data_IF_809684591645
#
_entry.id   IF_809684591645
#
_cell.length_a   1.000
_cell.length_b   1.000
_cell.length_c   1.000
_cell.angle_alpha   90.00
_cell.angle_beta   90.00
_cell.angle_gamma   90.00
#
_symmetry.space_group_name_H-M   'P 1'
#
loop_
_entity.id
_entity.type
_entity.pdbx_description
1 polymer ?
#
# COMPACT_ATOMS: atom_id res chain seq x y z
N UNK A 1 -6.37 -0.79 -39.71
CA UNK A 1 -5.62 -1.85 -39.72
C UNK A 1 -3.89 -1.16 -39.30
N UNK A 2 -3.98 0.00 -39.41
CA UNK A 2 -2.80 0.25 -39.17
C UNK A 2 -2.63 0.80 -37.21
N UNK A 3 -4.01 1.26 -36.41
CA UNK A 3 -4.08 1.14 -35.51
C UNK A 3 -3.73 -0.48 -34.28
N UNK A 4 -4.36 -1.18 -35.15
CA UNK A 4 -4.26 -2.56 -35.00
C UNK A 4 -3.04 -3.60 -34.57
N UNK A 5 -2.31 -2.76 -36.16
CA UNK A 5 -0.78 -3.60 -36.14
C UNK A 5 0.06 -2.69 -34.79
N UNK A 6 -0.26 -1.18 -35.06
CA UNK A 6 0.51 -0.47 -33.68
C UNK A 6 0.55 -0.65 -32.26
N UNK A 7 -0.69 -1.11 -32.00
CA UNK A 7 -1.05 -1.76 -30.65
C UNK A 7 -0.42 -3.27 -30.79
N UNK A 8 -0.56 -3.81 -31.46
CA UNK A 8 0.37 -5.46 -31.41
C UNK A 8 1.70 -5.12 -31.86
N UNK A 9 2.42 -4.37 -32.01
CA UNK A 9 3.95 -4.07 -32.20
C UNK A 9 4.06 -3.58 -30.79
N UNK A 10 3.00 -2.56 -30.39
CA UNK A 10 3.62 -2.30 -28.78
C UNK A 10 3.52 -3.26 -27.83
N UNK A 11 2.79 -4.51 -27.90
CA UNK A 11 2.73 -5.33 -26.87
C UNK A 11 3.66 -6.14 -26.82
N UNK A 12 3.78 -6.48 -28.23
CA UNK A 12 5.19 -7.16 -28.61
C UNK A 12 6.77 -6.57 -27.06
N UNK A 13 6.67 -5.83 -27.55
CA UNK A 13 7.74 -4.65 -27.18
C UNK A 13 7.64 -4.40 -25.71
N UNK A 14 6.19 -4.22 -24.85
CA UNK A 14 6.07 -4.14 -23.68
C UNK A 14 5.98 -5.33 -22.96
N UNK A 15 5.61 -6.38 -23.55
CA UNK A 15 5.61 -7.79 -22.92
C UNK A 15 7.05 -7.90 -22.32
N UNK A 16 7.86 -7.95 -23.97
CA UNK A 16 9.46 -8.12 -23.57
C UNK A 16 9.93 -7.36 -22.19
N UNK A 17 10.06 -6.08 -21.95
CA UNK A 17 10.38 -5.70 -20.98
C UNK A 17 9.71 -6.18 -19.69
N UNK A 18 8.77 -6.13 -19.83
CA UNK A 18 7.74 -6.85 -18.77
C UNK A 18 8.55 -8.08 -18.33
N UNK A 19 8.82 -9.06 -18.97
CA UNK A 19 9.22 -10.46 -18.80
C UNK A 19 10.73 -10.14 -18.23
N UNK A 20 11.18 -9.24 -18.77
CA UNK A 20 12.77 -8.83 -18.54
C UNK A 20 12.96 -8.53 -16.80
N UNK A 21 12.58 -7.56 -16.83
CA UNK A 21 12.49 -6.82 -15.49
C UNK A 21 11.68 -7.70 -14.22
N UNK A 22 10.88 -8.65 -14.34
CA UNK A 22 10.15 -9.01 -13.10
C UNK A 22 9.29 -8.41 -12.51
N UNK A 23 9.05 -7.31 -12.56
CA UNK A 23 9.10 -6.12 -11.60
C UNK A 23 8.42 -6.40 -10.53
N UNK A 24 8.16 -6.16 -9.21
CA UNK A 24 7.15 -6.52 -8.40
C UNK A 24 5.90 -5.38 -8.71
N UNK A 25 4.94 -5.38 -8.06
CA UNK A 25 3.33 -4.62 -7.91
C UNK A 25 3.62 -3.45 -6.65
N UNK A 26 3.11 -2.73 -7.25
CA UNK A 26 2.93 -1.62 -6.12
C UNK A 26 2.46 -2.07 -4.70
N UNK A 27 1.61 -2.97 -5.06
CA UNK A 27 0.91 -3.58 -3.71
C UNK A 27 1.98 -4.57 -2.81
N UNK A 28 2.65 -5.06 -3.80
CA UNK A 28 3.52 -6.32 -2.88
C UNK A 28 4.54 -5.54 -2.52
N UNK A 29 5.19 -4.47 -2.96
CA UNK A 29 6.39 -3.92 -2.80
C UNK A 29 5.78 -3.01 -0.90
N UNK A 30 4.42 -2.41 -1.02
CA UNK A 30 4.32 -1.43 -0.14
C UNK A 30 3.55 -2.29 1.40
N UNK A 31 2.86 -3.69 1.07
CA UNK A 31 2.97 -4.55 2.27
C UNK A 31 4.42 -4.91 2.97
N UNK A 32 5.25 -5.49 2.16
CA UNK A 32 6.38 -6.06 1.72
C UNK A 32 7.20 -4.97 3.26
N UNK A 33 7.08 -4.01 2.53
CA UNK A 33 7.85 -2.64 2.95
C UNK A 33 7.51 -2.08 4.73
N UNK A 34 6.41 -2.27 4.63
CA UNK A 34 5.41 -2.14 5.62
C UNK A 34 5.60 -2.96 6.65
N UNK A 35 5.52 -4.64 6.16
CA UNK A 35 6.07 -5.57 7.86
C UNK A 35 7.30 -5.55 8.05
N UNK A 36 7.98 -5.03 7.18
CA UNK A 36 9.50 -5.08 7.95
C UNK A 36 9.15 -3.62 9.42
N UNK A 37 9.14 -2.80 9.03
CA UNK A 37 8.72 -1.52 10.06
C UNK A 37 8.94 -0.08 9.41
N UNK A 38 9.47 0.78 9.54
CA UNK A 38 9.73 1.83 9.42
C UNK A 38 11.21 2.29 8.90
N UNK A 39 11.27 3.34 7.90
CA UNK A 39 12.59 3.78 7.64
C UNK A 39 13.20 5.04 7.62
N UNK A 40 12.68 5.79 8.45
CA UNK A 40 12.47 7.39 8.54
C UNK A 40 13.60 7.62 9.82
N UNK A 41 12.99 7.14 11.01
CA UNK A 41 13.59 7.82 12.19
C UNK A 41 14.43 6.25 13.12
N UNK A 42 15.58 6.12 13.42
CA UNK A 42 16.20 4.94 13.79
C UNK A 42 15.60 5.30 15.38
N UNK A 43 14.90 6.34 15.81
CA UNK A 43 14.60 6.06 17.18
C UNK A 43 13.22 5.79 17.43
N UNK A 44 12.21 5.64 16.10
CA UNK A 44 11.48 5.14 16.48
C UNK A 44 10.74 3.84 16.65
N UNK A 45 9.79 3.15 17.13
CA UNK A 45 9.68 1.54 16.77
C UNK A 45 9.68 1.09 15.81
N UNK A 46 9.96 -0.21 15.18
CA UNK A 46 10.02 -0.64 14.37
C UNK A 46 11.04 -0.22 13.31
N UNK A 47 11.94 0.79 13.80
CA UNK A 47 13.14 0.70 12.80
C UNK A 47 13.78 -0.08 11.71
N UNK A 48 13.61 0.22 10.20
CA UNK A 48 14.53 -0.90 9.86
C UNK A 48 14.96 0.06 8.50
N UNK A 49 16.20 -0.11 8.15
CA UNK A 49 16.68 0.75 6.64
C UNK A 49 15.97 -0.21 5.58
N UNK A 50 15.48 -1.09 5.53
CA UNK A 50 14.83 -1.98 4.07
C UNK A 50 13.38 -1.42 4.32
N UNK A 51 12.76 -0.69 5.70
CA UNK A 51 11.15 -1.15 5.98
C UNK A 51 10.48 0.63 4.97
N UNK A 52 9.26 0.69 5.30
CA UNK A 52 8.98 2.02 4.91
C UNK A 52 8.88 3.50 4.90
N UNK A 53 9.24 4.78 4.19
CA UNK A 53 9.53 5.90 5.09
C UNK A 53 8.44 6.53 5.36
N UNK A 54 8.53 6.69 6.77
CA UNK A 54 7.39 7.71 7.14
C UNK A 54 6.94 9.01 6.50
N UNK A 55 5.54 9.71 5.74
CA UNK A 55 5.34 11.02 5.62
C UNK A 55 4.24 11.37 6.19
N UNK A 56 4.65 12.78 6.94
CA UNK A 56 3.58 13.24 7.19
C UNK A 56 2.27 13.02 6.81
N UNK A 57 0.72 12.86 7.29
CA UNK A 57 -0.19 13.16 6.76
C UNK A 57 -0.87 12.19 5.49
N UNK A 58 0.55 10.43 5.50
CA UNK A 58 0.36 9.94 3.98
C UNK A 58 0.54 8.01 4.99
N UNK A 59 1.94 8.45 5.48
CA UNK A 59 2.15 7.26 6.48
C UNK A 59 2.62 7.45 7.69
N UNK A 60 1.95 6.97 8.33
CA UNK A 60 2.57 6.78 9.56
C UNK A 60 2.86 5.66 10.48
N UNK A 61 2.92 5.58 12.16
CA UNK A 61 2.92 4.66 13.28
C UNK A 61 1.09 4.97 13.61
N UNK A 62 0.86 3.47 14.01
CA UNK A 62 -0.56 3.35 14.74
C UNK A 62 0.26 4.05 16.25
N UNK A 63 -0.88 5.21 16.83
CA UNK A 63 -0.14 5.65 18.19
C UNK A 63 -1.32 4.48 19.14
N UNK A 64 -0.85 4.98 19.92
CA UNK A 64 -1.87 4.74 21.49
C UNK A 64 -3.04 5.66 21.19
N UNK A 65 -3.89 5.14 21.36
CA UNK A 65 -5.34 5.79 21.61
C UNK A 65 -5.81 6.20 20.17
N UNK A 66 -4.83 5.91 18.99
CA UNK A 66 -5.42 5.85 17.55
C UNK A 66 -7.19 4.65 17.05
N UNK A 67 -7.76 5.29 16.38
CA UNK A 67 -9.08 4.25 16.00
C UNK A 67 -8.44 3.17 15.52
N UNK A 68 -7.01 3.03 15.13
CA UNK A 68 -6.55 1.36 14.50
C UNK A 68 -5.85 0.48 15.44
N UNK A 69 -5.78 1.29 16.61
CA UNK A 69 -4.85 0.58 17.54
C UNK A 69 -5.29 -1.11 17.99
N UNK A 70 -6.70 -1.71 17.58
CA UNK A 70 -7.28 -2.27 17.96
C UNK A 70 -7.23 -2.71 19.65
N UNK A 71 -8.36 -3.64 20.01
CA UNK A 71 -9.01 -4.07 21.67
C UNK A 71 -8.02 -4.00 22.66
N UNK A 72 -6.45 -4.48 21.84
CA UNK A 72 -5.74 -4.84 23.05
C UNK A 72 -4.01 -3.90 22.61
N UNK A 73 -4.39 -2.96 21.86
CA UNK A 73 -3.09 -2.31 21.22
C UNK A 73 -2.44 -3.14 20.08
N UNK A 74 -3.20 -4.23 19.88
CA UNK A 74 -2.10 -4.95 18.69
C UNK A 74 -1.67 -4.82 17.72
N UNK A 75 -2.16 -3.34 17.22
CA UNK A 75 -1.89 -2.65 16.05
C UNK A 75 -0.71 -1.45 16.70
N UNK A 76 -0.17 -0.91 17.49
CA UNK A 76 0.61 0.26 17.52
C UNK A 76 1.81 -0.01 17.46
N UNK A 77 2.55 0.71 16.92
CA UNK A 77 3.60 0.54 16.31
C UNK A 77 3.64 0.05 14.78
N UNK A 78 2.97 -0.11 14.60
CA UNK A 78 2.14 -0.84 13.06
C UNK A 78 2.46 0.37 12.11
N UNK A 79 2.61 0.30 11.06
CA UNK A 79 2.66 0.90 9.66
C UNK A 79 1.04 1.56 9.52
N UNK A 80 0.01 2.84 9.77
CA UNK A 80 -1.04 2.89 8.74
C UNK A 80 -0.79 3.93 7.32
N UNK A 81 -1.37 3.78 6.44
CA UNK A 81 -1.21 4.78 5.38
C UNK A 81 -2.69 4.99 4.94
N UNK A 82 -2.88 6.20 4.36
CA UNK A 82 -3.90 7.24 4.37
C UNK A 82 -4.00 7.02 2.26
N UNK A 83 -5.11 5.52 2.58
CA UNK A 83 -5.41 5.27 1.13
C UNK A 83 -7.20 5.19 0.72
N UNK A 84 -7.57 4.36 -0.14
CA UNK A 84 -9.16 4.02 -0.35
C UNK A 84 -9.08 3.09 0.85
N UNK A 85 -10.05 3.07 1.55
CA UNK A 85 -10.45 2.21 3.18
C UNK A 85 -10.73 0.84 2.68
N UNK A 86 -11.04 0.56 2.01
CA UNK A 86 -11.05 -1.79 1.13
C UNK A 86 -12.57 -1.28 0.79
N UNK A 87 -12.96 -2.82 0.38
CA UNK A 87 -14.17 -3.46 0.22
C UNK A 87 -15.14 -3.59 1.47
N UNK A 88 -14.54 -3.72 2.38
CA UNK A 88 -15.00 -3.61 4.12
C UNK A 88 -16.04 -2.24 4.55
N UNK A 89 -15.69 -1.67 3.40
CA UNK A 89 -16.07 -0.37 3.99
C UNK A 89 -17.19 0.14 3.00
N UNK A 90 -17.70 -0.96 1.86
CA UNK A 90 -19.00 -1.18 1.12
C UNK A 90 -19.83 -2.41 1.70
N UNK A 91 -21.08 -1.31 1.77
CA UNK A 91 -22.28 -2.61 1.98
C UNK A 91 -22.54 -3.22 0.59
N UNK A 92 -23.24 -2.03 0.07
CA UNK A 92 -23.79 -2.14 -1.49
C UNK A 92 -22.88 -1.09 -2.33
N UNK A 93 -22.50 -1.82 -3.39
CA UNK A 93 -21.48 -1.65 -3.99
C UNK A 93 -22.03 -0.45 -5.26
N UNK A 94 -23.41 -0.39 -4.80
CA UNK A 94 -24.28 0.09 -6.63
C UNK A 94 -24.58 1.72 -5.67
N UNK A 95 -24.40 1.75 -4.30
CA UNK A 95 -24.44 3.40 -3.66
C UNK A 95 -24.01 3.72 -2.68
N UNK A 96 -22.51 3.12 -2.35
CA UNK A 96 -21.93 3.24 -1.24
C UNK A 96 -20.60 3.70 -1.45
N UNK A 97 -19.43 4.17 -1.07
CA UNK A 97 -18.12 4.60 -1.50
C UNK A 97 -17.53 4.48 -0.25
N UNK A 98 -16.39 3.74 0.34
CA UNK A 98 -15.67 3.64 1.04
C UNK A 98 -15.21 4.69 1.30
N UNK A 99 -15.16 5.66 0.44
CA UNK A 99 -14.03 7.12 0.26
C UNK A 99 -12.52 6.74 1.07
N UNK A 100 -11.97 7.48 1.66
CA UNK A 100 -10.38 7.72 1.74
C UNK A 100 -10.12 7.89 2.95
N UNK A 101 -9.34 7.00 3.93
CA UNK A 101 -8.77 7.12 5.40
C UNK A 101 -7.69 6.42 5.63
N UNK A 102 -7.64 6.27 7.10
CA UNK A 102 -6.19 5.68 7.52
C UNK A 102 -6.64 4.07 7.55
N UNK A 103 -5.76 3.04 6.80
CA UNK A 103 -6.14 1.61 6.99
C UNK A 103 -4.59 1.65 7.43
N UNK A 104 -4.49 0.18 7.89
CA UNK A 104 -3.01 -0.62 8.65
C UNK A 104 -2.92 -0.91 6.73
N UNK A 105 -1.09 -0.76 6.97
CA UNK A 105 -0.67 -0.68 5.36
C UNK A 105 -0.84 -2.08 4.93
N UNK A 106 -0.64 -3.46 6.33
CA UNK A 106 -0.53 -4.82 5.60
C UNK A 106 -1.93 -4.87 4.47
N UNK A 107 -2.99 -4.15 4.81
CA UNK A 107 -4.43 -4.52 4.47
C UNK A 107 -4.27 -3.48 3.03
N UNK A 108 -3.33 -2.65 2.63
CA UNK A 108 -3.67 -1.95 1.65
C UNK A 108 -4.27 -2.90 0.31
N UNK A 109 -5.15 -2.53 -0.64
CA UNK A 109 -5.83 -2.72 -1.90
C UNK A 109 -5.54 -2.30 -2.66
#
# INVERSE_FOLDING_TARGET
FTLGAAVHDVAVAVWGVKSWYDYIRPISAIRGMAEIGQSHDPNLPNYDPAGIPLIDNQIELVLAGDPLEAANGDNINKIKIRAWKGPDYIADPTVDEAGVGWILAENWW
#
